data_IF_203409529115
#
_entry.id   IF_203409529115
#
_cell.length_a   1.000
_cell.length_b   1.000
_cell.length_c   1.000
_cell.angle_alpha   90.00
_cell.angle_beta   90.00
_cell.angle_gamma   90.00
#
_symmetry.space_group_name_H-M   'P 1'
#
loop_
_entity.id
_entity.type
_entity.pdbx_description
1 polymer ?
#
# COMPACT_ATOMS: atom_id res chain seq x y z
N UNK A 1 -17.66 -12.55 -13.93
CA UNK A 1 -17.74 -11.58 -15.24
C UNK A 1 -16.63 -11.58 -15.54
N UNK A 2 -15.96 -10.67 -17.14
CA UNK A 2 -15.08 -10.44 -17.28
C UNK A 2 -14.39 -9.20 -16.96
N UNK A 3 -13.42 -8.55 -16.76
CA UNK A 3 -13.09 -7.60 -16.12
C UNK A 3 -12.64 -6.73 -17.65
N UNK A 4 -13.38 -5.78 -17.89
CA UNK A 4 -13.03 -5.14 -19.54
C UNK A 4 -12.22 -3.79 -19.25
N UNK A 5 -12.00 -3.48 -18.46
CA UNK A 5 -11.51 -2.03 -17.73
C UNK A 5 -10.12 -2.52 -17.62
N UNK A 6 -8.91 -1.75 -17.72
CA UNK A 6 -7.50 -2.33 -17.14
C UNK A 6 -7.50 -1.72 -16.02
N UNK A 7 -6.76 -2.97 -15.33
CA UNK A 7 -6.83 -3.10 -14.24
C UNK A 7 -5.76 -1.97 -13.14
N UNK A 8 -5.81 -1.13 -12.73
CA UNK A 8 -4.83 0.10 -12.12
C UNK A 8 -5.13 0.68 -10.97
N UNK A 9 -3.92 1.24 -10.25
CA UNK A 9 -4.43 2.00 -8.91
C UNK A 9 -5.89 2.75 -9.28
N UNK A 10 -6.50 3.46 -8.18
CA UNK A 10 -7.00 4.52 -8.17
C UNK A 10 -6.58 5.59 -7.51
N UNK A 11 -6.49 6.57 -8.38
CA UNK A 11 -5.58 7.65 -7.78
C UNK A 11 -6.89 7.94 -6.89
N UNK A 12 -7.65 8.62 -6.74
CA UNK A 12 -8.81 9.02 -5.62
C UNK A 12 -8.63 8.29 -4.25
N UNK A 13 -8.30 7.12 -4.37
CA UNK A 13 -8.72 6.46 -3.17
C UNK A 13 -6.55 6.00 -2.99
N UNK A 14 -5.90 7.00 -2.96
CA UNK A 14 -4.41 6.76 -2.24
C UNK A 14 -4.28 7.52 -1.49
N UNK A 15 -3.27 7.37 -0.54
CA UNK A 15 -3.11 8.77 0.81
C UNK A 15 -1.93 9.04 0.07
N UNK A 16 -1.78 10.61 0.60
CA UNK A 16 -0.62 11.45 -0.25
C UNK A 16 0.72 11.34 -0.14
N UNK A 17 0.92 10.45 0.67
CA UNK A 17 2.39 9.99 0.70
C UNK A 17 2.55 8.47 -0.53
N UNK A 18 1.59 7.95 -1.22
CA UNK A 18 2.00 7.31 -2.35
C UNK A 18 2.89 8.32 -3.62
N UNK A 19 3.57 7.66 -4.07
CA UNK A 19 4.58 7.96 -4.97
C UNK A 19 3.95 6.92 -6.26
N UNK A 20 3.13 6.95 -7.16
CA UNK A 20 2.86 6.17 -8.58
C UNK A 20 4.06 5.86 -9.07
N UNK A 21 4.53 5.10 -9.62
CA UNK A 21 5.00 5.23 -11.20
C UNK A 21 4.11 5.20 -12.35
N UNK A 22 5.07 5.56 -13.22
CA UNK A 22 4.26 6.18 -14.55
C UNK A 22 4.28 5.49 -15.33
N UNK A 23 5.35 4.32 -15.27
CA UNK A 23 4.96 2.80 -15.74
C UNK A 23 4.99 1.77 -15.09
N UNK A 24 3.82 0.71 -15.30
CA UNK A 24 4.13 -0.64 -14.63
C UNK A 24 3.43 -0.99 -13.68
N UNK A 25 1.94 0.00 -13.14
CA UNK A 25 1.38 -0.41 -11.86
C UNK A 25 2.33 -0.37 -10.69
N UNK A 26 2.90 0.39 -10.38
CA UNK A 26 4.19 0.09 -9.66
C UNK A 26 3.81 1.50 -8.21
N UNK A 27 3.51 1.24 -6.90
CA UNK A 27 3.00 2.25 -6.18
C UNK A 27 5.28 2.12 -5.13
N UNK A 28 4.72 2.96 -4.70
CA UNK A 28 6.07 3.43 -3.21
C UNK A 28 5.58 4.45 -2.33
N UNK A 29 5.66 3.80 -1.20
CA UNK A 29 5.29 5.10 -0.19
C UNK A 29 6.80 5.90 0.07
N UNK A 30 6.22 7.21 -0.02
CA UNK A 30 7.54 8.31 -0.13
C UNK A 30 8.12 8.16 1.70
N UNK A 31 10.04 8.11 1.62
CA UNK A 31 10.40 7.81 2.59
C UNK A 31 11.04 9.17 3.16
N UNK A 32 11.00 9.74 2.66
CA UNK A 32 11.75 11.52 3.07
C UNK A 32 11.48 11.91 4.00
N UNK A 33 11.97 12.98 4.64
CA UNK A 33 11.40 13.68 5.59
C UNK A 33 10.50 13.18 7.16
N UNK A 34 10.58 12.24 7.17
CA UNK A 34 9.86 11.45 8.28
C UNK A 34 8.38 11.10 7.94
N UNK A 35 8.18 10.74 6.77
CA UNK A 35 7.34 10.24 5.98
C UNK A 35 7.30 8.81 5.77
N UNK A 36 8.49 8.01 6.10
CA UNK A 36 8.23 6.75 6.93
C UNK A 36 7.93 6.69 7.72
N UNK A 37 7.43 7.14 8.40
CA UNK A 37 6.75 6.84 9.94
C UNK A 37 5.15 7.02 9.69
N UNK A 38 4.44 7.05 8.31
CA UNK A 38 3.19 7.46 8.32
C UNK A 38 2.24 6.22 7.31
N UNK A 39 1.35 6.19 7.57
CA UNK A 39 1.00 4.62 6.88
C UNK A 39 0.64 5.24 5.56
N UNK A 40 0.83 4.41 4.60
CA UNK A 40 0.31 4.30 2.83
C UNK A 40 -0.62 3.47 2.48
N UNK A 41 -1.00 4.11 1.87
CA UNK A 41 -2.85 2.87 1.70
C UNK A 41 -3.53 2.94 0.28
N UNK A 42 -3.75 2.41 -0.57
CA UNK A 42 -3.90 2.43 -1.98
C UNK A 42 -4.90 1.70 -2.07
N UNK A 43 -6.19 1.61 -2.71
CA UNK A 43 -7.08 0.80 -3.58
C UNK A 43 -7.03 0.74 -5.27
N UNK A 44 -7.24 -1.01 -5.71
CA UNK A 44 -7.57 -0.66 -6.79
C UNK A 44 -8.73 -0.29 -7.38
N UNK A 45 -8.82 -0.18 -8.63
CA UNK A 45 -10.20 0.78 -9.58
C UNK A 45 -11.22 0.17 -9.57
N UNK A 46 -10.91 -1.01 -9.38
CA UNK A 46 -12.03 -2.62 -10.21
C UNK A 46 -12.88 -2.92 -9.02
N UNK A 47 -13.79 -2.91 -8.35
CA UNK A 47 -14.44 -3.60 -7.46
C UNK A 47 -15.18 -5.15 -8.18
N UNK A 48 -15.18 -5.75 -6.90
CA UNK A 48 -15.97 -7.30 -6.93
C UNK A 48 -17.24 -7.02 -6.25
N UNK A 49 -18.71 -7.21 -7.33
CA UNK A 49 -19.60 -7.51 -6.31
C UNK A 49 -20.15 -8.42 -6.23
N UNK A 50 -19.93 -9.57 -7.43
CA UNK A 50 -20.38 -11.15 -7.57
C UNK A 50 -19.13 -11.87 -8.18
N UNK A 51 -19.22 -13.29 -7.77
CA UNK A 51 -18.41 -13.96 -8.61
C UNK A 51 -16.89 -14.40 -7.80
N UNK A 52 -16.46 -15.05 -8.59
CA UNK A 52 -14.75 -15.44 -8.40
C UNK A 52 -13.51 -15.11 -9.04
N UNK A 53 -13.13 -14.42 -8.59
CA UNK A 53 -11.63 -13.28 -9.01
C UNK A 53 -10.21 -13.88 -8.18
N UNK A 54 -9.23 -13.52 -8.92
CA UNK A 54 -8.04 -13.50 -8.21
C UNK A 54 -7.41 -12.10 -8.69
N UNK A 55 -6.55 -12.07 -7.88
CA UNK A 55 -5.56 -10.89 -8.33
C UNK A 55 -3.97 -11.23 -7.80
N UNK A 56 -3.26 -10.90 -8.46
CA UNK A 56 -1.86 -10.59 -7.78
C UNK A 56 -0.55 -9.84 -7.36
N UNK A 57 0.12 -9.59 -6.19
CA UNK A 57 0.48 -8.86 -6.37
C UNK A 57 1.77 -8.80 -6.27
N UNK A 58 3.01 -8.44 -6.77
CA UNK A 58 4.73 -8.34 -6.85
C UNK A 58 4.86 -7.20 -6.21
N UNK A 59 5.86 -8.12 -4.82
CA UNK A 59 7.06 -6.98 -4.20
C UNK A 59 8.45 -6.81 -5.48
N UNK A 60 7.73 -5.61 -5.24
CA UNK A 60 8.94 -5.42 -6.51
C UNK A 60 10.35 -5.15 -5.56
N UNK A 61 9.91 -4.27 -4.22
CA UNK A 61 11.78 -3.83 -3.54
C UNK A 61 10.91 -4.01 -2.11
N UNK A 62 11.69 -4.15 -1.29
CA UNK A 62 11.72 -4.17 0.29
C UNK A 62 12.56 -3.10 1.12
N UNK A 63 12.64 -1.72 1.06
CA UNK A 63 13.55 -0.74 1.61
C UNK A 63 13.54 -1.39 2.90
N UNK A 64 14.68 -0.88 4.06
CA UNK A 64 14.56 -1.25 5.11
C UNK A 64 15.49 0.06 5.59
N UNK A 65 14.85 1.46 5.47
CA UNK A 65 15.22 2.64 5.90
C UNK A 65 15.84 2.58 7.50
N UNK A 66 16.88 2.13 7.92
CA UNK A 66 17.70 2.26 8.67
C UNK A 66 18.24 3.67 9.66
N UNK A 67 17.20 4.66 10.34
CA UNK A 67 17.77 5.78 10.81
C UNK A 67 19.78 4.89 11.56
N UNK A 68 20.67 5.33 11.11
CA UNK A 68 21.52 5.35 11.99
C UNK A 68 21.48 5.61 13.37
N UNK A 69 20.81 5.04 14.44
CA UNK A 69 20.59 5.91 15.51
C UNK A 69 21.80 4.45 16.42
N UNK A 70 22.64 4.98 17.19
CA UNK A 70 23.77 4.61 17.86
C UNK A 70 22.82 4.54 19.04
N UNK A 71 23.23 3.06 20.09
CA UNK A 71 22.79 2.99 21.15
C UNK A 71 21.21 1.84 21.48
N UNK A 72 21.49 0.95 21.22
CA UNK A 72 21.04 -0.33 22.54
C UNK A 72 19.77 0.03 22.72
N UNK A 73 18.91 -0.89 22.67
CA UNK A 73 17.84 -1.52 23.09
C UNK A 73 15.97 -1.83 22.19
N UNK A 74 16.05 -2.40 21.60
CA UNK A 74 15.25 -3.35 21.05
C UNK A 74 15.42 -3.79 19.59
N UNK A 75 15.26 -5.15 19.04
CA UNK A 75 15.14 -5.49 18.01
C UNK A 75 14.24 -4.86 17.25
N UNK A 76 14.90 -4.78 15.98
CA UNK A 76 14.27 -4.48 14.70
C UNK A 76 13.10 -5.23 14.56
N UNK A 77 11.96 -5.60 15.10
CA UNK A 77 10.89 -5.75 14.00
C UNK A 77 10.61 -4.64 12.76
N UNK A 78 10.26 -5.58 11.50
CA UNK A 78 10.18 -4.75 10.17
C UNK A 78 9.44 -3.99 10.69
N UNK A 79 9.96 -2.74 10.76
CA UNK A 79 8.85 -1.13 10.84
C UNK A 79 7.94 -0.99 9.55
N UNK A 80 8.37 -1.28 8.51
CA UNK A 80 7.74 -1.42 7.39
C UNK A 80 6.86 -2.68 6.72
N UNK A 81 5.87 -2.76 7.55
CA UNK A 81 4.75 -3.55 6.97
C UNK A 81 4.34 -3.57 5.80
N UNK A 82 3.93 -4.20 4.77
CA UNK A 82 3.35 -3.97 3.82
C UNK A 82 2.06 -5.30 3.81
N UNK A 83 0.59 -4.72 3.57
CA UNK A 83 -0.19 -5.58 4.02
C UNK A 83 -1.21 -5.25 2.78
N UNK A 84 -1.62 -6.37 2.50
CA UNK A 84 -2.17 -6.73 1.11
C UNK A 84 -3.70 -7.56 1.77
N UNK A 85 -4.85 -6.79 0.99
CA UNK A 85 -5.95 -7.70 1.05
C UNK A 85 -7.29 -6.81 -0.26
N UNK A 86 -8.29 -6.87 0.55
CA UNK A 86 -9.81 -6.60 0.18
C UNK A 86 -10.07 -5.67 0.83
N UNK A 87 -11.18 -4.33 0.32
CA UNK A 87 -11.69 -3.00 1.32
C UNK A 87 -13.09 -2.74 0.51
N UNK A 88 -13.70 -2.24 1.29
CA UNK A 88 -15.23 -2.18 0.51
C UNK A 88 -14.87 -0.46 0.33
N UNK A 89 -15.73 -0.03 -0.75
CA UNK A 89 -15.82 1.61 -1.07
C UNK A 89 -15.76 2.59 0.29
N UNK A 90 -16.63 2.19 1.06
CA UNK A 90 -16.56 3.13 2.45
C UNK A 90 -15.50 2.81 3.14
N UNK A 91 -14.98 1.81 3.58
CA UNK A 91 -13.66 1.82 4.55
C UNK A 91 -12.40 2.81 4.14
N UNK A 92 -12.01 2.55 5.41
CA UNK A 92 -10.26 3.44 5.42
C UNK A 92 -9.56 2.88 4.62
N UNK A 93 -8.49 3.51 3.82
CA UNK A 93 -7.35 3.22 3.57
C UNK A 93 -6.51 2.70 4.12
N UNK A 94 -6.52 3.09 5.75
CA UNK A 94 -5.52 2.86 6.90
C UNK A 94 -6.37 1.73 7.91
N UNK A 95 -5.97 0.67 7.67
CA UNK A 95 -6.12 -0.71 8.69
C UNK A 95 -6.21 0.20 9.92
N UNK A 96 -7.24 -0.47 10.63
CA UNK A 96 -6.97 -0.02 12.22
C UNK A 96 -7.96 1.20 12.66
N UNK A 97 -8.79 1.70 12.06
CA UNK A 97 -9.97 3.28 12.30
C UNK A 97 -11.57 2.48 12.88
N UNK A 98 -11.81 1.46 12.74
CA UNK A 98 -13.29 0.33 12.44
C UNK A 98 -12.60 -0.58 14.06
N UNK A 99 -12.08 -0.26 15.07
CA UNK A 99 -12.00 -1.02 15.98
C UNK A 99 -13.52 -0.14 17.54
#
# INVERSE_FOLDING_TARGET
PRITVPVAFNSMDTTMNIVPSVHGNVLMSLTDNGMQYLLAGARGNVGIADGRYMFEIKIVEILNPIEQQGVRGRAPLPRQLLKLGVSTQGSSLLMGDDE
#
